data_IF_501131632628
#
_entry.id   IF_501131632628
#
_cell.length_a   1.000
_cell.length_b   1.000
_cell.length_c   1.000
_cell.angle_alpha   90.00
_cell.angle_beta   90.00
_cell.angle_gamma   90.00
#
_symmetry.space_group_name_H-M   'P 1'
#
loop_
_entity.id
_entity.type
_entity.pdbx_description
1 polymer ?
#
# COMPACT_ATOMS: atom_id res chain seq x y z
N UNK A 1 68.23 23.77 -23.66
CA UNK A 1 67.65 24.15 -24.23
C UNK A 1 66.11 23.71 -24.25
N UNK A 2 64.99 23.78 -22.72
CA UNK A 2 64.00 24.84 -23.29
C UNK A 2 63.04 23.36 -24.09
N UNK A 3 61.78 23.16 -23.89
CA UNK A 3 60.85 23.87 -23.41
C UNK A 3 59.82 22.36 -22.45
N UNK A 4 58.97 22.85 -21.67
CA UNK A 4 57.94 22.20 -20.82
C UNK A 4 56.80 23.09 -21.77
N UNK A 5 55.90 21.87 -21.86
CA UNK A 5 54.19 22.01 -22.18
C UNK A 5 53.70 20.78 -21.42
N UNK A 6 53.07 21.56 -20.47
CA UNK A 6 52.16 20.74 -19.98
C UNK A 6 50.55 20.93 -20.45
N UNK A 7 49.82 20.54 -21.17
CA UNK A 7 48.19 20.46 -21.10
C UNK A 7 47.74 19.13 -20.75
N UNK A 8 46.81 19.56 -19.41
CA UNK A 8 45.91 18.78 -18.71
C UNK A 8 44.90 18.41 -19.24
N UNK A 9 43.89 17.21 -19.52
CA UNK A 9 42.94 17.13 -19.70
C UNK A 9 42.81 15.68 -18.94
N UNK A 10 42.05 15.50 -17.76
CA UNK A 10 40.70 15.89 -17.64
C UNK A 10 40.29 13.65 -17.60
N UNK A 11 40.36 13.26 -16.30
CA UNK A 11 39.63 12.64 -15.50
C UNK A 11 38.08 12.31 -16.60
N UNK A 12 38.24 10.88 -16.63
CA UNK A 12 36.71 10.12 -16.93
C UNK A 12 36.55 8.70 -16.39
N UNK A 13 37.45 8.69 -15.16
CA UNK A 13 37.00 7.84 -14.02
C UNK A 13 36.06 8.00 -13.10
N UNK A 14 34.86 8.20 -13.86
CA UNK A 14 33.50 7.98 -13.42
C UNK A 14 33.11 6.26 -13.65
N UNK A 15 34.07 5.14 -13.29
CA UNK A 15 32.91 3.95 -13.58
C UNK A 15 31.67 4.25 -12.86
N UNK A 16 30.26 4.01 -13.50
CA UNK A 16 29.56 3.78 -13.58
C UNK A 16 29.12 2.82 -11.95
N UNK A 17 28.87 3.88 -10.77
CA UNK A 17 28.18 3.36 -9.70
C UNK A 17 26.88 4.06 -9.82
N UNK A 18 26.30 3.73 -11.17
CA UNK A 18 24.44 3.67 -10.75
C UNK A 18 24.34 2.94 -9.74
N UNK A 19 24.09 3.79 -8.53
CA UNK A 19 23.43 2.79 -7.48
C UNK A 19 22.02 2.94 -8.43
N UNK A 20 21.31 1.70 -8.40
CA UNK A 20 19.98 1.08 -9.23
C UNK A 20 20.10 1.03 -6.71
N UNK A 21 19.78 1.88 -6.68
CA UNK A 21 18.93 1.72 -5.81
C UNK A 21 17.63 1.03 -5.88
N UNK A 22 17.94 -0.61 -5.50
CA UNK A 22 16.89 -1.29 -6.16
C UNK A 22 15.53 -0.87 -4.96
N UNK A 23 14.47 0.11 -5.87
CA UNK A 23 13.63 0.30 -5.88
C UNK A 23 12.28 -1.09 -5.07
N UNK A 24 13.01 -2.33 -4.10
CA UNK A 24 12.29 -3.12 -3.65
C UNK A 24 11.12 -2.48 -4.16
N UNK A 25 10.18 -2.86 -5.44
CA UNK A 25 8.98 -3.06 -5.65
C UNK A 25 7.78 -2.93 -4.26
N UNK A 26 7.25 -2.59 -3.65
CA UNK A 26 6.12 -2.74 -2.72
C UNK A 26 5.37 -3.95 -3.61
N UNK A 27 5.22 -5.36 -3.23
CA UNK A 27 4.09 -6.37 -3.86
C UNK A 27 2.82 -6.57 -3.09
N UNK A 28 2.00 -6.58 -4.21
CA UNK A 28 0.62 -6.54 -3.53
C UNK A 28 0.60 -8.17 -3.20
N UNK A 29 0.17 -8.74 -1.83
CA UNK A 29 0.19 -9.92 -1.56
C UNK A 29 -1.36 -10.57 -1.60
N UNK A 30 -1.89 -9.85 -0.93
CA UNK A 30 -3.55 -10.21 -0.84
C UNK A 30 -4.50 -9.37 -0.91
N UNK A 31 -5.72 -9.57 -1.00
CA UNK A 31 -6.85 -9.05 -1.37
C UNK A 31 -7.60 -9.63 -0.73
N UNK A 32 -8.82 -8.85 -0.28
CA UNK A 32 -9.89 -9.24 0.11
C UNK A 32 -10.87 -8.51 0.77
N UNK A 33 -12.09 -9.20 0.98
CA UNK A 33 -13.26 -8.34 2.21
C UNK A 33 -12.69 -9.02 3.60
N UNK A 34 -13.52 -8.65 4.70
CA UNK A 34 -13.28 -8.61 6.13
C UNK A 34 -14.44 -7.85 6.63
N UNK A 35 -14.90 -8.34 7.94
CA UNK A 35 -15.91 -7.31 8.99
C UNK A 35 -15.00 -6.15 9.49
N UNK A 36 -15.54 -4.94 9.52
CA UNK A 36 -14.82 -3.86 10.04
C UNK A 36 -13.83 -4.44 11.36
N UNK A 37 -15.02 -5.14 12.28
CA UNK A 37 -14.45 -5.31 13.63
C UNK A 37 -13.33 -6.52 13.60
N UNK A 38 -12.99 -7.13 12.24
CA UNK A 38 -11.94 -8.50 12.59
C UNK A 38 -10.53 -7.37 11.84
N UNK A 39 -10.74 -6.47 10.98
CA UNK A 39 -9.96 -5.50 10.58
C UNK A 39 -9.57 -4.40 11.95
N UNK A 40 -10.02 -4.26 12.86
CA UNK A 40 -9.68 -3.46 13.94
C UNK A 40 -9.09 -4.30 15.19
N UNK A 41 -9.45 -5.27 14.97
CA UNK A 41 -8.75 -6.54 15.79
C UNK A 41 -7.43 -7.29 15.38
N UNK A 42 -7.04 -6.83 14.35
CA UNK A 42 -5.74 -7.19 13.41
C UNK A 42 -4.95 -5.95 13.59
N UNK A 43 -5.28 -4.39 13.79
CA UNK A 43 -4.79 -3.33 13.73
C UNK A 43 -4.31 -2.97 15.03
N UNK A 44 -5.21 -3.49 16.21
CA UNK A 44 -5.19 -3.10 18.00
C UNK A 44 -3.79 -4.54 18.41
N UNK A 45 -3.34 -5.70 17.41
CA UNK A 45 -2.56 -7.06 17.52
C UNK A 45 -0.90 -6.63 18.50
N UNK A 46 -0.28 -7.36 18.90
CA UNK A 46 1.11 -6.61 19.19
C UNK A 46 1.89 -6.53 17.86
N UNK A 47 2.07 -7.10 16.89
CA UNK A 47 2.27 -7.38 15.97
C UNK A 47 2.70 -6.15 15.21
N UNK A 48 1.46 -5.12 15.08
CA UNK A 48 0.85 -4.32 14.47
C UNK A 48 2.18 -2.81 14.96
N UNK A 49 3.22 -2.33 14.42
CA UNK A 49 3.72 -1.03 14.68
C UNK A 49 3.72 0.43 14.12
N UNK A 50 2.35 0.62 13.46
CA UNK A 50 1.91 2.00 13.56
C UNK A 50 0.65 1.47 12.56
N UNK A 51 -0.37 2.66 12.68
CA UNK A 51 -1.56 2.82 12.04
C UNK A 51 -2.38 4.35 11.83
N UNK A 52 -2.83 4.97 10.54
CA UNK A 52 -3.41 5.76 10.64
C UNK A 52 -4.22 5.97 9.60
N UNK A 53 -4.54 7.56 9.40
CA UNK A 53 -5.21 7.90 8.00
C UNK A 53 -4.62 7.49 6.48
N UNK A 54 -4.48 6.84 5.38
CA UNK A 54 -3.91 6.84 4.06
C UNK A 54 -3.17 8.27 3.84
N UNK A 55 -3.53 9.16 4.56
CA UNK A 55 -2.69 10.90 4.25
C UNK A 55 -1.53 10.68 5.37
N UNK A 56 -1.41 9.98 6.20
CA UNK A 56 -0.22 9.89 7.46
C UNK A 56 0.53 9.01 6.90
N UNK A 57 0.11 8.04 5.89
CA UNK A 57 1.42 7.35 5.37
C UNK A 57 2.38 7.64 5.36
N UNK A 58 3.00 8.28 4.34
CA UNK A 58 4.26 9.25 3.58
C UNK A 58 4.62 9.62 4.54
N UNK A 59 4.59 9.81 6.01
CA UNK A 59 4.94 10.51 6.93
C UNK A 59 5.62 9.22 8.04
N UNK A 60 4.99 8.04 8.06
CA UNK A 60 4.82 7.29 8.87
C UNK A 60 6.61 6.19 9.23
N UNK A 61 6.97 6.49 10.07
CA UNK A 61 8.49 6.08 9.92
C UNK A 61 8.22 4.55 9.96
N UNK A 62 7.54 3.41 10.04
CA UNK A 62 7.63 2.51 9.54
C UNK A 62 7.08 2.05 8.01
N UNK A 63 6.73 2.84 7.10
CA UNK A 63 6.25 2.91 6.21
C UNK A 63 8.24 2.83 5.25
N UNK A 64 8.09 1.98 4.43
CA UNK A 64 9.36 1.92 3.57
C UNK A 64 9.47 1.29 2.12
N UNK A 65 10.07 1.95 1.05
CA UNK A 65 10.06 1.63 -0.17
C UNK A 65 9.47 2.57 -1.05
N UNK A 66 8.76 4.03 -0.96
CA UNK A 66 8.99 5.24 -1.75
C UNK A 66 7.41 4.41 -3.05
N UNK A 67 6.99 3.87 -2.88
CA UNK A 67 5.41 3.86 -3.46
C UNK A 67 4.47 4.38 -2.93
N UNK A 68 4.42 5.38 -2.03
CA UNK A 68 3.17 5.97 -1.59
C UNK A 68 2.10 6.29 -2.73
N UNK A 69 2.74 6.62 -3.53
CA UNK A 69 0.92 7.43 -4.78
C UNK A 69 1.26 6.04 -5.57
N UNK A 70 1.18 4.57 -5.77
CA UNK A 70 1.23 3.51 -6.03
C UNK A 70 -0.65 3.46 -5.14
N UNK A 71 0.22 3.12 -3.39
CA UNK A 71 -0.67 3.52 -2.52
C UNK A 71 -1.91 4.27 -2.68
N UNK A 72 -1.69 5.31 -2.60
CA UNK A 72 -3.22 6.35 -3.12
C UNK A 72 -3.46 6.08 -4.23
N UNK A 73 -3.24 5.82 -5.28
CA UNK A 73 -4.15 5.14 -6.59
C UNK A 73 -4.61 4.04 -6.27
N UNK A 74 -4.24 2.96 -5.39
CA UNK A 74 -4.82 1.73 -5.21
C UNK A 74 -5.90 2.04 -4.26
N UNK A 75 -5.67 2.64 -3.32
CA UNK A 75 -6.92 3.24 -2.27
C UNK A 75 -7.97 4.20 -3.14
N UNK A 76 -7.80 4.81 -3.87
CA UNK A 76 -8.58 5.66 -5.01
C UNK A 76 -9.81 4.64 -5.71
N UNK A 77 -9.12 3.19 -5.77
CA UNK A 77 -9.79 2.14 -6.22
C UNK A 77 -10.06 1.05 -6.08
N UNK A 78 -9.93 0.86 -4.74
CA UNK A 78 -10.09 -0.30 -3.93
C UNK A 78 -11.39 -0.63 -3.86
N UNK A 79 -12.60 0.06 -3.88
CA UNK A 79 -13.84 -0.05 -3.79
C UNK A 79 -14.67 -0.42 -5.21
N UNK A 80 -13.60 -0.35 -6.45
CA UNK A 80 -14.54 0.66 -7.48
C UNK A 80 -15.30 -0.85 -7.97
N UNK A 81 -14.73 -1.81 -7.42
CA UNK A 81 -15.78 -2.98 -8.10
C UNK A 81 -16.82 -3.98 -7.44
N UNK A 82 -17.25 -3.00 -5.71
CA UNK A 82 -18.08 -3.08 -5.37
C UNK A 82 -19.46 -2.41 -5.36
N UNK A 83 -20.20 -3.01 -4.81
CA UNK A 83 -21.77 -2.42 -4.99
C UNK A 83 -22.40 -2.54 -3.67
N UNK A 84 -22.68 -1.05 -3.17
CA UNK A 84 -22.51 -1.02 -1.42
C UNK A 84 -24.26 -1.59 -1.44
N UNK A 85 -24.40 -2.81 -0.64
CA UNK A 85 -26.13 -3.43 -0.31
C UNK A 85 -26.25 -3.17 0.98
N UNK A 86 -27.21 -3.18 1.80
CA UNK A 86 -27.90 -3.41 3.04
C UNK A 86 -27.47 -4.66 3.54
N UNK A 87 -27.78 -5.52 3.09
CA UNK A 87 -27.30 -6.68 3.42
C UNK A 87 -27.26 -8.17 2.13
N UNK A 88 -26.08 -8.42 2.64
CA UNK A 88 -25.53 -9.20 1.83
C UNK A 88 -26.02 -10.85 1.43
N UNK A 89 -26.15 -11.43 0.30
CA UNK A 89 -26.76 -12.53 -0.01
C UNK A 89 -27.81 -12.83 -1.16
N UNK A 90 -29.09 -13.37 -1.29
CA UNK A 90 -30.05 -13.69 -3.07
C UNK A 90 -31.14 -12.71 -2.25
N UNK A 91 -31.11 -11.56 -2.09
CA UNK A 91 -32.11 -10.84 -1.76
C UNK A 91 -33.05 -10.24 -2.88
N UNK A 92 -34.62 -9.87 -3.04
CA UNK A 92 -34.75 -8.83 -4.35
C UNK A 92 -34.08 -8.00 -4.76
N UNK A 93 -33.57 -7.36 -3.83
CA UNK A 93 -33.12 -5.74 -4.13
C UNK A 93 -31.37 -5.39 -4.05
N UNK A 94 -31.02 -7.34 -4.49
CA UNK A 94 -30.05 -7.54 -4.87
C UNK A 94 -29.45 -8.01 -6.38
N UNK A 95 -30.98 -7.89 -6.84
CA UNK A 95 -30.61 -9.30 -8.54
C UNK A 95 -29.98 -8.36 -9.24
N UNK A 96 -29.16 -8.78 -9.91
CA UNK A 96 -27.78 -8.81 -11.12
C UNK A 96 -26.88 -8.13 -10.00
N UNK A 97 -26.41 -8.26 -8.78
CA UNK A 97 -25.27 -8.04 -8.35
C UNK A 97 -24.72 -9.61 -7.78
N UNK A 98 -23.48 -10.26 -8.66
CA UNK A 98 -23.00 -11.21 -8.03
C UNK A 98 -22.23 -10.97 -6.66
N UNK A 99 -22.91 -12.06 -5.43
CA UNK A 99 -22.85 -12.04 -4.18
C UNK A 99 -21.30 -12.08 -3.91
N UNK A 100 -20.03 -11.74 -4.83
CA UNK A 100 -18.59 -11.66 -4.88
C UNK A 100 -18.33 -10.01 -4.85
N UNK A 101 -19.59 -9.12 -5.34
CA UNK A 101 -19.47 -7.79 -5.78
C UNK A 101 -20.20 -6.91 -5.11
N UNK A 102 -20.94 -8.24 -3.55
CA UNK A 102 -21.82 -6.87 -2.85
C UNK A 102 -21.30 -6.45 -1.59
N UNK A 103 -20.87 -5.71 -1.16
CA UNK A 103 -20.16 -4.78 0.31
C UNK A 103 -21.09 -4.12 1.27
N UNK A 104 -21.04 -4.61 2.19
CA UNK A 104 -21.90 -4.44 3.26
C UNK A 104 -21.54 -3.38 4.17
N UNK A 105 -22.61 -2.49 4.97
CA UNK A 105 -21.41 -1.31 5.92
C UNK A 105 -20.66 -1.63 6.87
N UNK A 106 -20.91 -3.16 6.96
CA UNK A 106 -19.91 -3.56 8.13
C UNK A 106 -18.79 -4.18 7.70
N UNK A 107 -18.67 -4.30 6.40
CA UNK A 107 -17.16 -4.91 5.69
C UNK A 107 -16.30 -3.66 5.15
N UNK A 108 -14.89 -4.13 5.04
CA UNK A 108 -13.99 -3.22 4.51
C UNK A 108 -13.18 -4.44 3.51
N UNK A 109 -13.21 -3.49 2.64
CA UNK A 109 -12.04 -4.21 1.57
C UNK A 109 -10.56 -3.96 1.29
N UNK A 110 -10.05 -5.05 1.66
CA UNK A 110 -8.37 -4.65 2.20
C UNK A 110 -7.67 -4.99 1.25
N UNK A 111 -6.13 -4.98 1.20
CA UNK A 111 -5.13 -5.05 0.61
C UNK A 111 -3.91 -5.16 1.71
N UNK A 112 -3.11 -6.27 0.92
CA UNK A 112 -1.81 -6.70 1.91
C UNK A 112 -0.89 -6.07 1.13
N UNK A 113 0.51 -5.15 1.44
CA UNK A 113 1.55 -4.97 0.67
C UNK A 113 3.03 -5.16 1.34
N UNK A 114 3.65 -6.31 1.12
CA UNK A 114 5.42 -6.72 1.64
C UNK A 114 5.73 -5.35 1.33
N UNK A 115 6.64 -4.85 2.49
CA UNK A 115 7.21 -3.76 2.47
C UNK A 115 8.90 -4.10 1.96
N UNK A 116 9.80 -3.36 1.94
CA UNK A 116 11.66 -3.80 1.52
C UNK A 116 11.97 -4.67 3.03
N UNK A 117 11.62 -3.95 4.24
CA UNK A 117 11.81 -4.17 5.64
C UNK A 117 11.43 -5.01 6.04
N UNK A 118 10.47 -5.66 5.34
CA UNK A 118 10.04 -7.30 5.64
C UNK A 118 8.90 -7.36 6.72
N UNK A 119 8.42 -6.00 6.47
CA UNK A 119 6.85 -5.67 7.55
C UNK A 119 5.24 -5.89 6.63
N UNK A 120 4.69 -5.65 7.19
CA UNK A 120 3.17 -5.52 6.03
C UNK A 120 2.61 -4.41 5.95
N UNK A 121 2.23 -3.29 5.08
CA UNK A 121 1.26 -2.36 4.94
C UNK A 121 0.28 -3.44 4.42
N UNK A 122 -0.88 -2.87 5.65
CA UNK A 122 -2.22 -3.47 5.56
C UNK A 122 -3.56 -2.32 5.15
N UNK A 123 -3.55 -2.28 3.95
CA UNK A 123 -4.33 -0.90 3.24
C UNK A 123 -5.84 -1.46 3.37
N UNK A 124 -6.80 -0.76 3.69
CA UNK A 124 -8.03 -1.05 3.94
C UNK A 124 -8.94 0.22 4.20
N UNK A 125 -10.19 -0.18 3.38
CA UNK A 125 -11.85 0.92 3.50
C UNK A 125 -12.84 0.40 3.64
N UNK A 126 -13.62 0.74 4.31
CA UNK A 126 -15.32 0.85 4.39
C UNK A 126 -15.71 1.39 3.12
N UNK A 127 -17.30 1.49 3.21
CA UNK A 127 -18.18 2.39 2.06
C UNK A 127 -18.28 3.40 2.52
N UNK A 128 -18.34 3.54 4.14
CA UNK A 128 -18.98 4.47 5.07
C UNK A 128 -17.78 5.78 5.77
N UNK A 129 -16.73 5.37 5.03
CA UNK A 129 -15.06 6.37 5.32
C UNK A 129 -15.14 6.86 3.80
N UNK A 130 -14.57 8.21 4.26
CA UNK A 130 -14.44 9.24 2.92
C UNK A 130 -12.90 8.57 2.57
N UNK A 131 -11.97 7.82 3.34
CA UNK A 131 -10.77 7.74 2.96
C UNK A 131 -10.76 6.23 3.32
N UNK A 132 -9.44 6.17 2.84
CA UNK A 132 -8.77 4.42 3.06
C UNK A 132 -7.81 4.84 4.46
N UNK A 133 -7.69 3.73 5.37
CA UNK A 133 -7.14 3.59 6.56
C UNK A 133 -6.05 2.37 6.14
N UNK A 134 -5.03 2.73 7.11
CA UNK A 134 -3.40 1.72 6.91
C UNK A 134 -3.21 1.38 8.67
N UNK A 135 -2.85 0.12 8.49
CA UNK A 135 -1.68 -0.29 9.78
C UNK A 135 -0.66 -1.04 9.00
N UNK A 136 0.34 -0.99 9.11
CA UNK A 136 2.00 -1.96 9.32
C UNK A 136 1.77 -2.45 10.50
N UNK A 137 2.58 -4.10 9.97
CA UNK A 137 2.66 -4.92 10.94
C UNK A 137 3.79 -6.13 10.53
N UNK A 138 4.36 -6.47 11.64
CA UNK A 138 5.68 -7.23 11.47
C UNK A 138 4.90 -8.52 10.31
N UNK A 139 5.53 -9.27 9.37
CA UNK A 139 5.48 -10.48 8.91
C UNK A 139 5.45 -11.26 9.46
N UNK A 140 3.86 -12.27 9.72
CA UNK A 140 4.19 -13.34 10.61
C UNK A 140 4.88 -14.89 9.87
#
# INVERSE_FOLDING_TARGET
MRFRWLVRVAIAAALITSLTQHTVAQTKTRSGVLLLNQVRELSTRSTTLSGGKLVDLETDPNFTGGAFPAIVNDAATILANYTVVRRGGYFPENRGIPRERQLTVVEAVYRIYSLPNGSELFLYRTPTENTAEYFIRKKS
#
